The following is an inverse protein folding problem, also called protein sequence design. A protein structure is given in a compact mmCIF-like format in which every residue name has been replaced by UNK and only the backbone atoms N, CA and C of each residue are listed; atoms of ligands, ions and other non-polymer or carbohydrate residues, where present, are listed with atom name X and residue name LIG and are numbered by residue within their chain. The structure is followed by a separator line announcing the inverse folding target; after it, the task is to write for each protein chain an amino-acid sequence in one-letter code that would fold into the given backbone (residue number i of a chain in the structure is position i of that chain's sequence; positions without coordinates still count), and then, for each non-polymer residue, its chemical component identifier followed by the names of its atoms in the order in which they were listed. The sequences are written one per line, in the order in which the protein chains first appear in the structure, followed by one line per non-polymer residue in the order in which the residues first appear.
data_IF_984789145358
#
_entry.id   IF_984789145358
#
_cell.length_a   1.000
_cell.length_b   1.000
_cell.length_c   1.000
_cell.angle_alpha   90.00
_cell.angle_beta   90.00
_cell.angle_gamma   90.00
#
_symmetry.space_group_name_H-M   'P 1'
#
loop_
_entity.id
_entity.type
_entity.pdbx_description
1 polymer ?
#
# COMPACT_ATOMS: atom_id res chain seq x y z
N UNK A 1 -9.99 -0.25 8.15
CA UNK A 1 -8.50 -0.67 6.77
C UNK A 1 -9.19 -1.74 5.94
N UNK A 2 -8.57 -2.31 4.92
CA UNK A 2 -9.14 -3.56 4.39
C UNK A 2 -7.81 -4.00 4.13
N UNK A 3 -7.66 -5.50 4.16
CA UNK A 3 -7.42 -6.81 3.05
C UNK A 3 -8.06 -7.16 1.79
N UNK A 4 -7.40 -6.78 0.92
CA UNK A 4 -7.84 -7.37 -0.22
C UNK A 4 -6.95 -9.00 -0.63
N UNK A 5 -7.57 -9.77 -0.84
CA UNK A 5 -6.77 -11.03 -1.70
C UNK A 5 -7.26 -10.70 -2.97
N UNK A 6 -5.70 -11.10 -3.76
CA UNK A 6 -5.88 -11.31 -5.25
C UNK A 6 -6.10 -12.75 -6.03
N UNK A 7 -6.31 -13.01 -6.57
CA UNK A 7 -6.86 -14.33 -7.53
C UNK A 7 -5.71 -15.09 -7.69
N UNK A 8 -4.25 -14.79 -7.51
CA UNK A 8 -2.65 -14.83 -7.54
C UNK A 8 -2.23 -15.06 -6.13
N UNK A 9 -3.55 -15.19 -4.70
CA UNK A 9 -3.01 -15.21 -3.83
C UNK A 9 -1.94 -13.99 -2.99
N UNK A 10 -1.87 -12.78 -3.50
CA UNK A 10 -1.10 -11.84 -3.04
C UNK A 10 -2.24 -11.12 -2.22
N UNK A 11 -1.77 -10.08 -1.07
CA UNK A 11 -2.22 -9.67 0.22
C UNK A 11 -1.83 -8.17 -0.17
N UNK A 12 -3.04 -7.47 -0.12
CA UNK A 12 -3.13 -6.06 -0.27
C UNK A 12 -3.30 -5.47 1.36
N UNK A 13 -3.39 -4.45 1.94
CA UNK A 13 -3.32 -3.68 3.15
C UNK A 13 -3.66 -2.54 2.67
N UNK A 14 -4.59 -1.95 3.16
CA UNK A 14 -5.16 -0.42 2.54
C UNK A 14 -6.62 0.02 2.61
N UNK A 15 -6.53 1.25 2.23
CA UNK A 15 -8.09 1.74 2.17
C UNK A 15 -8.28 1.93 1.16
N UNK A 16 -9.85 1.56 0.66
CA UNK A 16 -10.29 1.55 -0.48
C UNK A 16 -10.68 2.63 -0.88
N UNK A 17 -10.43 3.33 -1.91
CA UNK A 17 -10.53 5.02 -2.29
C UNK A 17 -11.87 5.19 -3.05
N UNK A 18 -11.93 3.98 -4.11
CA UNK A 18 -12.71 3.52 -5.11
C UNK A 18 -13.13 2.20 -5.36
N UNK A 19 -14.28 1.94 -5.50
CA UNK A 19 -14.98 0.62 -5.78
C UNK A 19 -15.84 0.27 -6.40
N UNK A 20 -15.67 0.33 -7.79
CA UNK A 20 -16.49 0.35 -9.40
C UNK A 20 -16.62 -1.56 -9.39
N UNK A 21 -17.07 -1.72 -10.38
CA UNK A 21 -17.90 -3.23 -11.32
C UNK A 21 -16.85 -3.38 -11.64
N UNK A 22 -15.29 -2.82 -12.51
CA UNK A 22 -14.54 -3.09 -13.18
C UNK A 22 -13.12 -2.72 -12.43
N UNK A 23 -13.28 -1.97 -11.30
CA UNK A 23 -11.81 -1.61 -11.01
C UNK A 23 -12.06 -0.89 -9.81
N UNK A 24 -10.70 -1.43 -9.02
CA UNK A 24 -10.76 -1.26 -7.49
C UNK A 24 -9.21 -0.33 -7.32
N UNK A 25 -9.68 0.85 -7.04
CA UNK A 25 -8.61 2.07 -6.29
C UNK A 25 -8.48 1.64 -4.76
N UNK A 26 -7.44 1.40 -4.68
CA UNK A 26 -6.48 1.10 -3.26
C UNK A 26 -5.57 2.29 -2.68
N UNK A 27 -5.84 3.10 -1.41
CA UNK A 27 -4.15 3.30 -1.55
C UNK A 27 -3.78 2.05 -0.16
N UNK A 28 -2.72 1.49 -0.87
CA UNK A 28 -2.14 0.30 -0.48
C UNK A 28 -1.21 0.92 0.87
N UNK A 29 -1.10 0.28 1.71
CA UNK A 29 -0.33 0.55 3.25
C UNK A 29 0.89 0.29 3.44
N UNK A 30 2.05 0.31 3.15
CA UNK A 30 3.28 -0.91 4.09
C UNK A 30 3.94 -0.06 4.98
N UNK A 31 4.94 -1.04 5.79
CA UNK A 31 5.19 -0.41 7.18
C UNK A 31 6.52 -0.96 6.76
N UNK A 32 7.50 -0.42 6.45
CA UNK A 32 8.95 -0.56 6.61
C UNK A 32 10.29 0.02 7.21
N UNK A 33 11.29 -0.97 8.02
CA UNK A 33 12.10 -0.90 8.95
C UNK A 33 12.55 0.73 8.56
N UNK A 34 12.95 1.68 9.30
CA UNK A 34 13.88 2.82 9.01
C UNK A 34 14.82 2.69 8.76
N UNK A 35 15.75 1.31 8.97
CA UNK A 35 16.87 0.74 8.75
C UNK A 35 17.59 0.67 7.35
N UNK A 36 16.01 0.23 6.79
CA UNK A 36 16.65 -0.06 5.01
C UNK A 36 16.58 1.67 4.21
N UNK A 37 16.73 2.80 4.99
CA UNK A 37 16.80 4.20 4.66
C UNK A 37 17.73 4.64 5.22
N UNK A 38 19.36 4.64 3.94
CA UNK A 38 20.47 5.13 3.99
C UNK A 38 20.46 6.42 4.14
N UNK A 39 20.00 7.59 4.07
CA UNK A 39 19.13 9.10 4.19
C UNK A 39 18.46 9.32 5.21
N UNK A 40 18.28 10.71 5.76
CA UNK A 40 17.52 11.16 6.50
C UNK A 40 15.88 11.39 5.66
N UNK A 41 14.72 10.33 5.78
CA UNK A 41 13.71 10.80 5.20
C UNK A 41 12.84 11.28 5.69
N UNK A 42 11.68 11.62 5.06
CA UNK A 42 10.35 13.10 5.56
C UNK A 42 9.67 12.46 5.18
N UNK A 43 8.45 12.71 6.20
CA UNK A 43 7.01 12.84 5.04
C UNK A 43 6.93 13.46 4.44
N UNK A 44 6.19 13.04 3.44
CA UNK A 44 6.10 13.62 1.93
C UNK A 44 7.39 12.73 0.94
N UNK A 45 8.60 12.56 1.47
CA UNK A 45 9.07 12.36 0.37
C UNK A 45 8.68 10.85 -0.26
N UNK A 46 9.19 10.63 -1.75
CA UNK A 46 8.80 9.37 -2.66
C UNK A 46 9.94 8.33 -2.91
N UNK A 47 10.08 7.56 -2.06
CA UNK A 47 10.69 6.31 -2.46
C UNK A 47 10.43 4.86 -3.22
N UNK A 48 11.44 4.65 -3.26
CA UNK A 48 10.84 3.29 -4.67
C UNK A 48 11.48 2.17 -3.76
N UNK A 49 10.58 1.16 -3.83
CA UNK A 49 10.65 -0.01 -3.39
C UNK A 49 9.91 -1.32 -3.66
N UNK A 50 11.08 -2.49 -4.45
CA UNK A 50 10.56 -3.66 -5.50
C UNK A 50 9.92 -2.67 -6.50
N UNK A 51 10.72 -1.94 -7.21
CA UNK A 51 10.28 -1.39 -8.45
C UNK A 51 8.78 -0.55 -8.46
N UNK A 52 8.33 0.25 -7.35
CA UNK A 52 7.17 0.43 -6.99
C UNK A 52 7.37 2.07 -5.93
N UNK A 53 6.61 3.24 -6.84
CA UNK A 53 7.17 4.58 -6.22
C UNK A 53 6.04 4.21 -4.80
N UNK A 54 6.71 4.84 -3.57
CA UNK A 54 6.33 5.03 -1.97
C UNK A 54 5.72 6.67 -2.30
N UNK A 55 4.94 7.08 -0.70
CA UNK A 55 4.83 8.28 -0.64
C UNK A 55 5.11 8.14 0.82
N UNK A 56 6.00 8.62 1.64
CA UNK A 56 6.24 8.54 3.47
C UNK A 56 4.83 9.24 3.68
N UNK A 57 4.10 8.89 4.25
CA UNK A 57 3.36 8.77 5.00
C UNK A 57 3.18 9.78 6.88
N UNK A 58 4.15 8.96 7.49
CA UNK A 58 4.18 8.87 8.76
C UNK A 58 5.69 8.34 8.77
N UNK A 59 6.75 8.68 9.90
CA UNK A 59 8.19 7.54 10.58
C UNK A 59 7.89 8.14 12.25
N UNK A 60 7.68 6.64 12.44
CA UNK A 60 7.94 6.42 13.71
C UNK A 60 8.98 5.38 14.64
N UNK A 61 8.90 5.76 15.42
CA UNK A 61 10.34 4.51 16.23
C UNK A 61 9.92 3.08 15.79
N UNK A 62 8.80 2.95 15.83
CA UNK A 62 8.32 1.05 14.71
C UNK A 62 8.45 1.13 13.44
N UNK A 63 9.43 1.94 12.76
CA UNK A 63 8.88 2.14 11.27
C UNK A 63 8.96 3.10 10.14
N UNK A 64 8.54 3.14 8.91
CA UNK A 64 7.75 4.20 8.14
C UNK A 64 6.99 3.86 7.32
N UNK A 65 6.21 4.70 7.72
CA UNK A 65 4.66 4.05 6.85
C UNK A 65 4.18 4.64 5.80
N UNK A 66 4.22 3.91 4.54
CA UNK A 66 4.25 4.53 2.93
C UNK A 66 2.81 3.77 3.23
N UNK A 67 2.71 4.79 1.72
CA UNK A 67 1.66 4.50 0.70
C UNK A 67 1.68 4.30 -0.66
N UNK A 68 1.41 3.82 -1.52
CA UNK A 68 0.81 3.92 -3.11
C UNK A 68 -0.73 3.83 -3.78
N UNK A 69 -0.49 4.21 -4.60
CA UNK A 69 -1.93 4.00 -4.90
C UNK A 69 -1.77 3.28 -6.12
N UNK A 70 -2.50 2.04 -5.84
CA UNK A 70 -2.80 0.90 -7.11
C UNK A 70 -4.52 0.81 -7.70
N UNK A 71 -4.22 0.28 -9.09
CA UNK A 71 -5.35 -0.17 -9.53
C UNK A 71 -5.52 -1.57 -9.75
N UNK A 72 -6.25 -2.19 -9.10
CA UNK A 72 -6.82 -3.55 -9.54
C UNK A 72 -7.72 -3.43 -10.01
N UNK A 73 -8.14 -4.52 -11.35
CA UNK A 73 -9.12 -5.21 -12.15
C UNK A 73 -10.19 -5.88 -11.24
N UNK A 74 -11.34 -5.14 -10.93
CA UNK A 74 -12.11 -5.84 -9.65
C UNK A 74 -12.16 -8.12 -10.19
N UNK A 75 -11.89 -8.58 -11.36
CA UNK A 75 -11.98 -9.72 -11.96
C UNK A 75 -10.44 -10.12 -10.90
N UNK A 76 -10.03 -9.08 -10.77
CA UNK A 76 -8.65 -10.43 -10.22
C UNK A 76 -8.66 -10.66 -8.48
N UNK A 77 -9.83 -9.86 -8.15
CA UNK A 77 -10.28 -9.69 -6.48
C UNK A 77 -11.17 -10.44 -6.21
N UNK A 78 -10.13 -11.65 -4.96
CA UNK A 78 -10.77 -12.73 -4.79
C UNK A 78 -11.71 -12.69 -3.55
N UNK A 79 -10.86 -11.56 -2.11
CA UNK A 79 -11.61 -11.77 -0.99
C UNK A 79 -11.41 -9.62 -0.85
N UNK A 80 -12.28 -9.58 0.10
CA UNK A 80 -11.85 -8.06 0.91
C UNK A 80 -12.65 -8.51 2.15
N UNK A 81 -11.28 -7.88 3.00
CA UNK A 81 -12.02 -7.99 4.36
C UNK A 81 -11.91 -6.45 5.32
N UNK A 82 -12.69 -6.56 5.87
CA UNK A 82 -12.55 -5.25 6.84
C UNK A 82 -11.70 -5.49 8.48
N UNK A 83 -10.74 -4.74 8.35
CA UNK A 83 -9.97 -5.39 9.68
C UNK A 83 -10.47 -4.10 10.86
#
# INVERSE_FOLDING_TARGET
MYTIELENGQKIIGEILKMDKKLLKIKMIVIAPITIFDHAIKVGDRIVLDNSEFVVEDISEGGVKLSNIVLIERKNVKKIEGI
#
